data_IF_450374437609
#
_entry.id   IF_450374437609
#
_cell.length_a   1.000
_cell.length_b   1.000
_cell.length_c   1.000
_cell.angle_alpha   90.00
_cell.angle_beta   90.00
_cell.angle_gamma   90.00
#
_symmetry.space_group_name_H-M   'P 1'
#
loop_
_entity.id
_entity.type
_entity.pdbx_description
1 polymer ?
#
# COMPACT_ATOMS: atom_id res chain seq x y z
N UNK A 1 3.85 -44.27 -18.21
CA UNK A 1 5.25 -44.03 -18.73
C UNK A 1 5.52 -42.37 -18.56
N UNK A 2 4.59 -41.22 -18.62
CA UNK A 2 5.04 -40.24 -18.50
C UNK A 2 4.89 -39.08 -16.96
N UNK A 3 4.13 -40.18 -16.47
CA UNK A 3 3.74 -39.56 -14.82
C UNK A 3 5.53 -39.84 -14.07
N UNK A 4 5.44 -40.90 -14.36
CA UNK A 4 7.13 -42.21 -13.94
C UNK A 4 8.09 -41.25 -14.26
N UNK A 5 8.13 -40.49 -15.44
CA UNK A 5 9.71 -39.44 -16.03
C UNK A 5 8.90 -38.07 -15.31
N UNK A 6 8.13 -37.42 -15.22
CA UNK A 6 7.79 -36.68 -14.38
C UNK A 6 8.11 -36.60 -13.06
N UNK A 7 8.38 -37.44 -11.99
CA UNK A 7 8.28 -37.96 -10.95
C UNK A 7 10.08 -38.45 -10.83
N UNK A 8 10.34 -39.15 -11.60
CA UNK A 8 11.86 -39.32 -11.55
C UNK A 8 12.75 -38.49 -11.58
N UNK A 9 12.09 -37.05 -12.93
CA UNK A 9 12.93 -35.88 -13.15
C UNK A 9 12.84 -34.54 -11.78
N UNK A 10 11.63 -35.31 -11.30
CA UNK A 10 10.89 -34.31 -9.97
C UNK A 10 11.30 -32.94 -10.06
N UNK A 11 10.28 -32.68 -11.42
CA UNK A 11 10.20 -31.58 -12.06
C UNK A 11 9.65 -30.00 -11.07
N UNK A 12 8.87 -30.50 -10.30
CA UNK A 12 8.31 -29.57 -9.36
C UNK A 12 9.10 -29.21 -8.09
N UNK A 13 9.80 -29.61 -7.76
CA UNK A 13 10.57 -29.75 -6.63
C UNK A 13 11.56 -28.60 -6.63
N UNK A 14 12.02 -27.55 -5.71
CA UNK A 14 12.96 -27.00 -6.04
C UNK A 14 13.05 -26.09 -7.00
N UNK A 15 12.21 -26.30 -8.15
CA UNK A 15 11.86 -25.01 -9.50
C UNK A 15 11.00 -24.08 -9.17
N UNK A 16 10.36 -23.04 -9.97
CA UNK A 16 9.29 -22.37 -10.13
C UNK A 16 8.70 -22.21 -10.95
N UNK A 17 7.91 -21.71 -11.25
CA UNK A 17 6.96 -21.88 -12.57
C UNK A 17 7.49 -20.73 -13.12
N UNK A 18 7.30 -20.79 -14.35
CA UNK A 18 8.13 -20.10 -15.21
C UNK A 18 9.72 -19.77 -15.74
N UNK A 19 10.25 -20.72 -14.41
CA UNK A 19 11.60 -20.54 -14.95
C UNK A 19 12.39 -21.48 -15.97
N UNK A 20 13.80 -20.71 -16.61
CA UNK A 20 14.31 -21.83 -17.22
C UNK A 20 14.70 -22.91 -16.68
N UNK A 21 15.04 -22.93 -15.43
CA UNK A 21 15.69 -24.38 -14.28
C UNK A 21 14.08 -25.41 -14.65
N UNK A 22 12.65 -24.93 -14.27
CA UNK A 22 11.45 -26.25 -14.72
C UNK A 22 11.86 -26.48 -16.43
N UNK A 23 11.78 -25.43 -16.80
CA UNK A 23 11.52 -25.75 -18.34
C UNK A 23 12.70 -26.76 -18.68
N UNK A 24 14.16 -26.88 -18.13
CA UNK A 24 15.22 -27.93 -18.65
C UNK A 24 15.04 -28.91 -17.93
N UNK A 25 14.19 -29.22 -16.68
CA UNK A 25 13.86 -30.21 -16.20
C UNK A 25 13.00 -31.07 -17.36
N UNK A 26 11.79 -30.05 -17.86
CA UNK A 26 11.03 -30.51 -18.69
C UNK A 26 11.55 -31.11 -20.26
N UNK A 27 12.58 -30.52 -20.39
CA UNK A 27 13.29 -31.03 -21.60
C UNK A 27 14.04 -32.40 -21.46
N UNK A 28 14.53 -32.04 -19.64
CA UNK A 28 14.79 -33.85 -19.46
C UNK A 28 13.98 -35.04 -19.60
N UNK A 29 12.59 -34.22 -19.36
CA UNK A 29 11.70 -35.85 -19.62
C UNK A 29 11.36 -36.00 -21.05
N UNK A 30 11.41 -34.92 -21.73
CA UNK A 30 10.85 -35.08 -23.08
C UNK A 30 12.35 -36.42 -23.81
N UNK A 31 13.43 -36.20 -23.23
CA UNK A 31 14.47 -36.62 -24.03
C UNK A 31 14.48 -38.06 -23.13
N UNK A 32 13.89 -38.31 -22.09
CA UNK A 32 13.85 -39.77 -21.45
C UNK A 32 12.94 -40.34 -22.36
N UNK A 33 11.48 -39.59 -22.67
CA UNK A 33 10.47 -39.85 -23.35
C UNK A 33 10.85 -40.59 -24.94
N UNK A 34 11.64 -39.69 -25.64
CA UNK A 34 11.93 -40.32 -26.88
C UNK A 34 12.84 -41.51 -26.52
N UNK A 35 13.76 -41.40 -25.79
CA UNK A 35 14.89 -42.40 -26.14
C UNK A 35 14.58 -44.07 -25.10
N UNK A 36 12.90 -43.94 -24.58
CA UNK A 36 12.92 -45.36 -23.77
C UNK A 36 13.02 -46.55 -25.20
N UNK A 37 13.61 -47.75 -24.69
CA UNK A 37 13.51 -48.64 -25.40
C UNK A 37 12.47 -49.54 -25.71
N UNK A 38 12.00 -49.87 -26.70
CA UNK A 38 10.63 -50.53 -27.89
C UNK A 38 9.64 -49.47 -27.86
N UNK A 39 9.42 -48.19 -27.73
CA UNK A 39 9.01 -47.31 -28.44
C UNK A 39 9.46 -45.67 -28.44
N UNK A 40 9.26 -45.90 -29.48
CA UNK A 40 9.85 -44.21 -30.08
C UNK A 40 8.90 -43.12 -29.82
N UNK A 41 8.54 -41.94 -28.67
CA UNK A 41 7.98 -41.10 -29.03
C UNK A 41 8.53 -39.79 -29.64
N UNK A 42 7.59 -39.06 -30.77
CA UNK A 42 7.30 -37.98 -31.38
C UNK A 42 6.68 -37.15 -30.49
N UNK A 43 7.36 -36.41 -29.50
CA UNK A 43 6.66 -35.05 -28.53
C UNK A 43 7.68 -34.30 -28.25
N UNK A 44 7.13 -33.42 -28.62
CA UNK A 44 8.22 -31.68 -28.18
C UNK A 44 7.43 -31.38 -26.65
N UNK A 45 8.51 -30.16 -25.80
CA UNK A 45 8.33 -30.16 -25.03
C UNK A 45 7.30 -29.53 -24.62
N UNK A 46 6.40 -28.60 -25.78
CA UNK A 46 5.07 -28.43 -25.41
C UNK A 46 3.83 -29.48 -25.39
N UNK A 47 4.17 -30.74 -26.37
CA UNK A 47 3.51 -31.58 -25.87
C UNK A 47 2.99 -32.19 -24.96
N UNK A 48 4.11 -32.66 -23.99
CA UNK A 48 4.47 -33.22 -22.58
C UNK A 48 3.79 -32.38 -21.21
N UNK A 49 4.08 -31.00 -21.78
CA UNK A 49 3.37 -30.03 -21.05
C UNK A 49 1.76 -30.15 -20.94
N UNK A 50 1.96 -29.89 -21.71
CA UNK A 50 0.05 -29.94 -22.42
C UNK A 50 -1.23 -31.01 -22.60
N UNK A 51 0.26 -32.04 -22.31
CA UNK A 51 -0.56 -33.28 -22.19
C UNK A 51 -0.66 -33.33 -20.09
N UNK A 52 0.60 -33.38 -19.48
CA UNK A 52 0.28 -32.91 -17.83
C UNK A 52 -0.90 -32.22 -17.65
N UNK A 53 -0.83 -31.19 -18.08
CA UNK A 53 -1.87 -30.35 -17.63
C UNK A 53 -3.68 -30.72 -18.03
N UNK A 54 -3.50 -31.10 -19.42
CA UNK A 54 -4.92 -31.78 -19.57
C UNK A 54 -5.49 -32.65 -18.27
N UNK A 55 -4.13 -33.89 -18.07
CA UNK A 55 -4.57 -34.98 -17.13
C UNK A 55 -5.02 -34.27 -16.11
N UNK A 56 -3.72 -33.41 -15.14
CA UNK A 56 -4.60 -32.90 -14.07
C UNK A 56 -5.41 -32.63 -13.88
N UNK A 57 -5.60 -31.35 -14.80
CA UNK A 57 -7.04 -30.53 -15.16
C UNK A 57 -8.33 -31.34 -14.98
N UNK A 58 -7.94 -33.00 -15.28
CA UNK A 58 -8.85 -33.86 -16.05
C UNK A 58 -9.30 -34.48 -14.32
N UNK A 59 -8.63 -34.95 -13.87
CA UNK A 59 -8.23 -35.69 -12.92
C UNK A 59 -9.26 -34.81 -12.00
N UNK A 60 -8.32 -33.33 -11.46
CA UNK A 60 -9.61 -32.02 -10.79
C UNK A 60 -10.70 -32.03 -10.94
N UNK A 61 -11.25 -31.81 -12.44
CA UNK A 61 -12.51 -32.32 -12.23
C UNK A 61 -13.40 -33.60 -11.96
N UNK A 62 -12.45 -34.30 -12.24
CA UNK A 62 -13.29 -35.75 -11.67
C UNK A 62 -13.72 -36.04 -9.86
N UNK A 63 -12.07 -35.79 -9.19
CA UNK A 63 -12.81 -35.35 -7.62
C UNK A 63 -13.68 -34.50 -7.21
N UNK A 64 -13.51 -33.57 -7.85
CA UNK A 64 -14.41 -32.11 -7.33
C UNK A 64 -15.81 -32.57 -7.70
N UNK A 65 -16.57 -33.21 -8.92
CA UNK A 65 -17.49 -33.72 -9.30
C UNK A 65 -18.29 -35.13 -8.31
N UNK A 66 -17.09 -36.21 -8.27
CA UNK A 66 -17.29 -37.15 -7.22
C UNK A 66 -17.84 -36.77 -5.75
N UNK A 67 -16.65 -35.88 -4.69
CA UNK A 67 -17.25 -35.02 -3.82
C UNK A 67 -18.52 -34.21 -3.55
N UNK A 68 -19.08 -33.89 -5.02
CA UNK A 68 -20.35 -33.14 -5.32
C UNK A 68 -21.27 -34.15 -5.37
N UNK A 69 -21.28 -35.71 -6.21
CA UNK A 69 -22.24 -36.41 -6.15
C UNK A 69 -22.45 -37.15 -5.65
N UNK A 70 -21.31 -38.02 -5.13
CA UNK A 70 -21.66 -39.16 -3.85
C UNK A 70 -21.13 -38.58 -2.59
N UNK A 71 -20.55 -37.40 -2.57
CA UNK A 71 -19.60 -37.04 -1.13
C UNK A 71 -18.90 -37.51 -0.69
N UNK A 72 -18.19 -39.12 -1.14
CA UNK A 72 -16.94 -39.69 -1.04
C UNK A 72 -16.22 -39.89 -1.95
N UNK A 73 -14.82 -39.97 -1.37
CA UNK A 73 -13.50 -39.71 -2.52
C UNK A 73 -13.86 -40.98 -3.71
N UNK A 74 -13.39 -40.73 -4.74
CA UNK A 74 -13.06 -41.39 -5.98
C UNK A 74 -12.36 -42.68 -5.78
N UNK A 75 -12.60 -43.57 -6.32
CA UNK A 75 -12.04 -44.79 -6.76
C UNK A 75 -10.58 -44.31 -7.98
N UNK A 76 -9.31 -44.28 -7.11
CA UNK A 76 -8.02 -43.63 -8.02
C UNK A 76 -7.76 -45.03 -8.50
N UNK A 77 -7.32 -44.75 -10.28
CA UNK A 77 -6.14 -45.98 -10.76
C UNK A 77 -4.70 -45.63 -9.89
N UNK A 78 -4.15 -46.90 -10.33
CA UNK A 78 -2.38 -46.31 -9.83
C UNK A 78 -1.68 -44.93 -10.61
N UNK A 79 -2.41 -45.09 -12.20
CA UNK A 79 -1.47 -43.70 -12.95
C UNK A 79 -2.60 -42.42 -11.94
N UNK A 80 -3.64 -42.56 -11.84
CA UNK A 80 -3.96 -41.50 -11.33
C UNK A 80 -3.55 -41.08 -9.86
N UNK A 81 -3.54 -41.87 -9.08
CA UNK A 81 -2.38 -41.62 -7.83
C UNK A 81 -1.03 -40.78 -7.98
N UNK A 82 -0.38 -41.28 -9.20
CA UNK A 82 0.81 -40.79 -9.37
C UNK A 82 0.50 -39.85 -9.81
N UNK A 83 -0.51 -39.32 -10.26
CA UNK A 83 -0.51 -38.15 -10.62
C UNK A 83 -1.63 -37.03 -9.82
N UNK A 84 -1.97 -37.25 -8.98
CA UNK A 84 -2.67 -36.71 -7.57
C UNK A 84 -1.01 -36.27 -6.85
N UNK A 85 -0.15 -37.13 -6.99
CA UNK A 85 1.30 -37.12 -6.31
C UNK A 85 1.73 -35.93 -6.95
N UNK A 86 1.78 -35.69 -8.45
CA UNK A 86 2.16 -34.80 -8.73
C UNK A 86 1.84 -33.24 -8.70
N UNK A 87 0.47 -33.46 -8.63
CA UNK A 87 -0.42 -32.27 -8.70
C UNK A 87 -0.24 -31.45 -6.94
N UNK A 88 -0.10 -32.20 -5.94
CA UNK A 88 0.01 -32.12 -4.32
C UNK A 88 1.66 -31.27 -4.08
N UNK A 89 2.72 -31.82 -5.47
CA UNK A 89 3.96 -31.45 -5.62
C UNK A 89 3.91 -30.19 -6.47
N UNK A 90 3.10 -29.76 -7.18
CA UNK A 90 3.02 -28.73 -8.19
C UNK A 90 2.32 -27.33 -7.52
N UNK A 91 1.42 -27.75 -6.48
CA UNK A 91 0.42 -27.04 -5.78
C UNK A 91 1.37 -26.29 -4.23
N UNK A 92 2.22 -27.60 -4.10
CA UNK A 92 3.09 -27.09 -3.28
C UNK A 92 4.27 -26.27 -2.72
N UNK A 93 4.71 -26.50 -4.24
CA UNK A 93 5.55 -25.41 -4.58
C UNK A 93 5.07 -24.36 -5.08
N UNK A 94 4.27 -23.90 -5.53
CA UNK A 94 3.54 -22.89 -5.98
C UNK A 94 2.65 -21.89 -4.72
N UNK A 95 2.28 -22.97 -3.58
CA UNK A 95 1.82 -22.46 -2.15
C UNK A 95 3.28 -21.29 -1.42
N UNK A 96 4.08 -22.04 -1.35
CA UNK A 96 5.38 -21.37 -0.93
C UNK A 96 5.86 -20.36 -1.62
N UNK A 97 5.65 -19.99 -3.24
CA UNK A 97 6.14 -18.99 -3.59
C UNK A 97 5.07 -17.42 -3.35
N UNK A 98 3.59 -18.21 -2.79
CA UNK A 98 3.00 -17.51 -2.44
C UNK A 98 2.81 -16.48 -1.60
N UNK A 99 3.05 -17.88 -0.13
CA UNK A 99 3.64 -17.41 1.06
C UNK A 99 5.02 -16.34 1.22
N UNK A 100 5.81 -16.49 0.30
CA UNK A 100 7.11 -15.75 -0.20
C UNK A 100 6.67 -14.34 -0.32
N UNK A 101 6.09 -14.27 -1.36
CA UNK A 101 5.24 -12.90 -2.15
C UNK A 101 4.45 -12.26 -0.56
N UNK A 102 3.69 -13.14 -0.08
CA UNK A 102 2.49 -12.33 0.98
C UNK A 102 3.46 -11.69 1.86
N UNK A 103 4.69 -12.17 2.22
CA UNK A 103 5.99 -12.43 3.55
C UNK A 103 6.54 -11.10 3.00
N UNK A 104 6.56 -10.83 1.60
CA UNK A 104 7.40 -9.97 1.48
C UNK A 104 6.55 -8.48 1.08
N UNK A 105 4.95 -8.55 1.32
CA UNK A 105 4.27 -7.43 1.04
C UNK A 105 4.33 -6.96 2.54
N UNK A 106 3.99 -7.78 3.55
CA UNK A 106 4.15 -7.45 4.72
C UNK A 106 5.49 -7.12 5.52
N UNK A 107 6.24 -7.25 4.82
CA UNK A 107 7.66 -6.75 5.62
C UNK A 107 7.97 -5.06 5.26
N UNK A 108 7.37 -5.25 3.72
CA UNK A 108 7.54 -3.19 2.58
C UNK A 108 6.27 -2.64 3.57
N UNK A 109 4.94 -3.63 3.70
CA UNK A 109 3.82 -2.27 4.66
C UNK A 109 5.04 -2.25 6.04
N UNK A 110 5.59 -2.96 6.76
CA UNK A 110 6.02 -2.33 8.21
C UNK A 110 6.96 -2.10 7.65
N UNK A 111 7.86 -1.77 6.94
CA UNK A 111 9.06 -0.37 6.34
C UNK A 111 8.37 0.42 5.90
N UNK A 112 7.38 0.41 5.19
CA UNK A 112 6.41 2.14 4.85
C UNK A 112 6.16 2.54 6.33
N UNK A 113 5.42 1.72 7.51
CA UNK A 113 4.78 2.55 8.38
C UNK A 113 5.33 2.85 9.36
N UNK A 114 6.68 2.08 9.41
CA UNK A 114 7.83 2.66 10.17
C UNK A 114 8.33 3.91 10.00
N UNK A 115 8.74 3.96 8.50
CA UNK A 115 9.09 5.50 7.98
C UNK A 115 8.20 6.57 7.92
N UNK A 116 6.54 6.09 7.58
CA UNK A 116 5.82 7.10 7.97
C UNK A 116 5.68 8.10 9.82
N UNK A 117 6.04 7.14 10.81
CA UNK A 117 5.99 6.79 12.11
C UNK A 117 7.41 7.81 12.21
N UNK A 118 8.23 7.85 11.87
CA UNK A 118 9.77 8.28 11.66
C UNK A 118 9.53 9.46 11.50
N UNK A 119 8.71 9.74 9.89
CA UNK A 119 8.63 11.23 9.42
C UNK A 119 8.06 11.87 10.70
N UNK A 120 6.72 11.50 11.24
CA UNK A 120 6.25 12.06 11.66
C UNK A 120 6.27 12.80 13.35
N UNK A 121 7.49 12.15 13.47
CA UNK A 121 7.73 12.43 14.98
C UNK A 121 9.40 13.53 14.88
N UNK A 122 9.75 13.84 13.05
CA UNK A 122 10.54 14.30 12.74
C UNK A 122 9.89 15.76 12.16
N UNK A 123 8.59 15.76 11.98
CA UNK A 123 7.90 17.16 11.93
C UNK A 123 7.68 18.29 12.72
N UNK A 124 8.21 19.47 12.59
CA UNK A 124 7.89 20.55 13.19
C UNK A 124 6.24 21.02 13.10
N UNK A 125 6.42 22.43 14.64
CA UNK A 125 5.01 22.37 14.42
C UNK A 125 4.08 22.76 13.76
N UNK A 126 4.65 23.27 13.00
CA UNK A 126 3.68 24.21 11.39
C UNK A 126 3.40 22.96 10.83
N UNK A 127 4.79 22.17 10.42
CA UNK A 127 4.53 20.91 9.36
C UNK A 127 3.04 20.06 10.01
N UNK A 128 3.19 19.45 11.25
CA UNK A 128 2.53 18.53 11.35
C UNK A 128 0.96 19.01 11.60
N UNK A 129 0.65 20.95 12.26
CA UNK A 129 -0.66 21.77 11.93
C UNK A 129 -0.88 21.76 10.41
N UNK A 130 0.13 21.73 9.61
CA UNK A 130 -0.70 21.50 8.01
C UNK A 130 -1.08 20.21 7.71
N UNK A 131 -0.18 19.00 8.03
CA UNK A 131 -0.75 17.21 7.41
C UNK A 131 -1.78 17.83 8.22
N UNK A 132 -2.06 17.70 9.75
CA UNK A 132 -3.72 18.12 10.62
C UNK A 132 -4.63 18.44 9.90
N UNK A 133 -4.19 19.66 8.56
CA UNK A 133 -5.29 20.41 8.64
C UNK A 133 -5.56 19.50 7.12
N UNK A 134 -4.59 19.30 6.38
CA UNK A 134 -4.79 18.49 5.10
C UNK A 134 -5.43 17.39 5.23
N UNK A 135 -5.41 16.41 6.15
CA UNK A 135 -5.62 15.36 6.63
C UNK A 135 -7.86 15.44 7.08
N UNK A 136 -7.84 16.71 7.60
CA UNK A 136 -9.19 17.21 8.04
C UNK A 136 -9.63 17.79 6.84
N UNK A 137 -9.32 18.10 5.36
CA UNK A 137 -9.54 18.78 4.65
C UNK A 137 -9.77 20.18 4.78
N UNK A 138 -9.40 20.64 5.63
CA UNK A 138 -9.51 21.81 6.11
C UNK A 138 -7.88 22.69 5.53
N UNK A 139 -7.95 24.32 4.87
CA UNK A 139 -7.18 25.36 4.63
C UNK A 139 -6.36 25.74 5.57
N UNK A 140 -5.51 25.76 6.34
CA UNK A 140 -4.61 25.89 7.09
C UNK A 140 -4.35 27.55 7.45
N UNK A 141 -4.70 28.17 7.86
CA UNK A 141 -4.99 29.90 8.02
C UNK A 141 -3.36 30.16 8.55
N UNK A 142 -3.24 31.31 7.40
CA UNK A 142 -1.86 31.59 7.80
C UNK A 142 -2.22 32.57 9.10
N UNK A 143 -1.07 32.00 9.73
CA UNK A 143 -1.19 32.99 11.19
C UNK A 143 -0.49 34.79 10.75
N UNK A 144 -1.64 35.29 11.10
CA UNK A 144 -1.44 36.74 10.62
C UNK A 144 -0.56 37.55 12.18
N UNK A 145 0.14 38.21 11.85
CA UNK A 145 0.96 38.71 12.85
C UNK A 145 0.11 40.06 12.92
N UNK A 146 0.38 39.86 14.58
CA UNK A 146 -0.74 41.07 15.04
C UNK A 146 -0.46 42.65 14.17
N UNK A 147 -0.85 42.80 13.74
CA UNK A 147 -0.47 44.67 12.58
C UNK A 147 -0.80 45.55 13.97
N UNK A 148 -0.12 46.37 14.76
CA UNK A 148 -0.26 46.69 15.50
C UNK A 148 -1.22 47.96 15.61
N UNK A 149 -1.98 48.30 15.22
CA UNK A 149 -3.70 48.50 15.37
C UNK A 149 -3.96 48.84 16.32
N UNK A 150 -4.00 48.16 17.37
CA UNK A 150 -4.46 48.27 18.86
C UNK A 150 -3.75 49.78 19.44
N UNK A 151 -1.79 49.27 19.08
CA UNK A 151 -0.71 50.60 19.40
C UNK A 151 -1.33 51.91 18.49
N UNK A 152 -1.85 51.85 17.13
CA UNK A 152 -1.81 53.15 17.20
C UNK A 152 -3.35 53.75 17.44
N UNK A 153 -4.39 52.78 16.77
CA UNK A 153 -5.31 53.61 17.59
C UNK A 153 -5.35 54.10 19.34
N UNK A 154 -4.86 53.65 20.09
CA UNK A 154 -4.27 54.07 20.98
C UNK A 154 -3.46 55.26 21.26
N UNK A 155 -2.63 55.72 20.46
CA UNK A 155 -1.81 56.81 20.55
C UNK A 155 -2.82 58.05 19.48
N UNK A 156 -3.67 57.69 18.61
CA UNK A 156 -4.25 58.52 18.09
C UNK A 156 -5.66 59.12 19.07
N UNK A 157 -6.04 58.22 20.13
CA UNK A 157 -7.10 58.68 21.11
C UNK A 157 -6.58 59.26 22.01
N UNK A 158 -5.45 59.27 22.26
CA UNK A 158 -4.39 59.74 23.29
C UNK A 158 -4.57 60.98 23.06
N UNK A 159 -3.94 61.10 21.85
CA UNK A 159 -3.41 62.80 21.19
C UNK A 159 -4.66 63.83 20.90
N UNK A 160 -6.12 63.25 20.44
CA UNK A 160 -7.43 63.54 20.44
C UNK A 160 -7.92 64.36 22.00
N UNK A 161 -7.86 63.72 22.46
CA UNK A 161 -7.65 63.68 24.63
C UNK A 161 -6.83 64.73 25.01
N UNK A 162 -5.80 64.99 24.31
CA UNK A 162 -4.49 65.91 24.76
C UNK A 162 -5.08 67.06 24.27
N UNK A 163 -5.25 66.78 22.81
CA UNK A 163 -5.99 68.72 22.21
C UNK A 163 -7.60 69.11 22.49
N UNK A 164 -7.89 67.89 23.49
CA UNK A 164 -9.22 68.63 23.63
C UNK A 164 -9.33 69.06 24.78
N UNK A 165 -8.53 68.74 26.01
CA UNK A 165 -7.89 69.26 27.34
C UNK A 165 -7.30 71.00 27.25
N UNK A 166 -6.37 70.70 26.07
CA UNK A 166 -5.69 72.06 25.70
C UNK A 166 -6.89 72.91 25.55
N UNK A 167 -7.77 72.87 24.38
CA UNK A 167 -8.70 73.75 24.18
C UNK A 167 -9.82 74.16 24.88
N UNK A 168 -10.30 73.27 25.98
CA UNK A 168 -11.11 73.45 26.78
C UNK A 168 -9.98 74.46 28.16
N UNK A 169 -8.71 74.17 28.23
CA UNK A 169 -7.99 75.45 28.96
C UNK A 169 -7.81 76.92 27.92
N UNK A 170 -7.96 76.72 27.05
CA UNK A 170 -7.94 78.23 26.24
C UNK A 170 -9.63 78.66 26.18
N UNK A 171 -10.28 77.71 25.91
CA UNK A 171 -11.73 78.86 26.29
C UNK A 171 -11.86 79.06 27.83
N UNK A 172 -11.71 78.17 29.04
CA UNK A 172 -11.94 78.79 30.20
C UNK A 172 -11.02 79.95 30.54
N UNK A 173 -9.76 79.97 30.20
CA UNK A 173 -9.08 81.27 29.92
C UNK A 173 -9.97 82.25 29.91
N UNK A 174 -10.32 82.31 28.12
CA UNK A 174 -10.91 83.72 27.61
C UNK A 174 -12.30 84.08 28.51
N UNK A 175 -12.91 83.21 28.79
CA UNK A 175 -14.19 83.15 30.11
C UNK A 175 -13.70 83.81 31.25
N UNK A 176 -12.72 83.45 31.75
CA UNK A 176 -11.73 84.15 32.77
C UNK A 176 -11.36 85.80 32.37
N UNK A 177 -11.05 85.63 31.31
CA UNK A 177 -9.98 87.27 30.96
C UNK A 177 -11.66 87.90 30.64
N UNK A 178 -12.95 87.66 30.04
CA UNK A 178 -13.83 88.59 29.42
C UNK A 178 -14.37 88.53 30.99
N UNK A 179 -15.10 87.44 31.67
CA UNK A 179 -15.61 87.95 33.47
C UNK A 179 -14.42 88.85 33.88
N UNK A 180 -13.45 88.91 34.15
CA UNK A 180 -12.17 90.60 34.64
C UNK A 180 -12.97 91.55 33.99
N UNK A 181 -12.53 91.68 32.51
CA UNK A 181 -13.42 92.76 31.96
C UNK A 181 -14.79 93.43 32.14
N UNK A 182 -15.81 92.88 32.42
CA UNK A 182 -17.21 93.19 33.08
C UNK A 182 -17.30 93.55 34.27
N UNK A 183 -16.02 93.28 35.08
CA UNK A 183 -16.13 93.45 36.46
C UNK A 183 -15.60 95.39 36.51
N UNK A 184 -15.03 95.57 35.30
CA UNK A 184 -14.23 97.04 35.43
C UNK A 184 -14.80 98.17 34.58
N UNK A 185 -16.47 97.96 34.54
CA UNK A 185 -17.30 98.89 33.77
C UNK A 185 -18.48 99.14 34.83
#
# INVERSE_FOLDING_TARGET
>A
MLCREIIGVDVFSGTKKGTLKRSAKWIQVVENLTNVEGVHFKVDNRDVRDRYHLLSTNLRRKIKREDKESGIAPEMSEVEKALEALIEKEDAAEELRQEGKSRKVTIEAHRMNAEDIRKKAMENLGEAQKRKSVEIGVTPAKKKRSNGSDTVNYLREKHEKMLEVEKNKLTMEEKRMEAGSKRHD
#
